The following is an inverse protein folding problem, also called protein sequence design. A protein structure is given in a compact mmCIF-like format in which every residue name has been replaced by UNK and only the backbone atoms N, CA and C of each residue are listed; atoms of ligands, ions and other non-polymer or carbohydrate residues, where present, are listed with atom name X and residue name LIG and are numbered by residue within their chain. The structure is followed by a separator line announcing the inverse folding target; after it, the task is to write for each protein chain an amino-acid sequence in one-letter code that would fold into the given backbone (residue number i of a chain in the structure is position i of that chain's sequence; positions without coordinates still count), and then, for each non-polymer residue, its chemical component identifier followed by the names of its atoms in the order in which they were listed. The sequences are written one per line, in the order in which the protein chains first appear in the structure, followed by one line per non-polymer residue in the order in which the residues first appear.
data_IF_439085510460
#
_entry.id   IF_439085510460
#
_cell.length_a   1.000
_cell.length_b   1.000
_cell.length_c   1.000
_cell.angle_alpha   90.00
_cell.angle_beta   90.00
_cell.angle_gamma   90.00
#
_symmetry.space_group_name_H-M   'P 1'
#
loop_
_entity.id
_entity.type
_entity.pdbx_description
1 polymer ?
#
# COMPACT_ATOMS: atom_id res chain seq x y z
N UNK A 1 38.11 27.42 43.13
CA UNK A 1 39.03 28.02 42.16
C UNK A 1 39.49 27.31 40.92
N UNK A 2 39.02 27.96 39.86
CA UNK A 2 39.01 27.74 38.25
C UNK A 2 37.76 26.93 37.71
N UNK A 3 37.09 26.77 37.04
CA UNK A 3 36.69 27.80 35.85
C UNK A 3 37.82 27.16 34.78
N UNK A 4 37.09 26.92 33.57
CA UNK A 4 37.65 26.21 32.57
C UNK A 4 36.60 26.38 30.92
N UNK A 5 36.19 27.48 30.94
CA UNK A 5 35.78 27.25 29.48
C UNK A 5 35.94 26.94 28.12
N UNK A 6 35.31 26.51 27.14
CA UNK A 6 35.66 26.38 26.06
C UNK A 6 34.82 26.84 25.20
N UNK A 7 34.45 28.32 24.85
CA UNK A 7 33.54 28.78 23.41
C UNK A 7 33.99 27.32 22.11
N UNK A 8 33.12 27.39 21.44
CA UNK A 8 33.14 27.18 20.00
C UNK A 8 31.84 27.80 19.30
N UNK A 9 32.07 28.78 18.65
CA UNK A 9 30.97 29.79 18.14
C UNK A 9 31.22 29.03 16.30
N UNK A 10 30.30 29.07 15.48
CA UNK A 10 30.51 29.59 14.01
C UNK A 10 30.60 28.63 12.79
N UNK A 11 29.18 28.98 11.88
CA UNK A 11 28.53 28.00 11.02
C UNK A 11 27.51 27.83 10.21
N UNK A 12 26.86 29.00 10.58
CA UNK A 12 25.69 29.31 9.56
C UNK A 12 25.56 29.22 8.29
N UNK A 13 24.98 28.25 6.90
CA UNK A 13 24.66 28.62 5.67
C UNK A 13 23.53 28.11 4.93
N UNK A 14 22.27 29.08 5.14
CA UNK A 14 21.23 28.57 4.34
C UNK A 14 21.31 28.29 3.07
N UNK A 15 20.81 28.02 2.16
CA UNK A 15 19.83 27.66 1.06
C UNK A 15 20.37 27.76 -0.38
N UNK A 16 20.38 26.93 -1.55
CA UNK A 16 19.93 27.30 -2.58
C UNK A 16 19.13 26.07 -3.44
N UNK A 17 17.78 26.86 -3.46
CA UNK A 17 17.24 25.96 -4.27
C UNK A 17 17.53 26.04 -5.63
N UNK A 18 17.25 24.79 -6.70
CA UNK A 18 17.19 25.13 -7.65
C UNK A 18 16.31 24.31 -8.79
N UNK A 19 15.10 24.74 -8.99
CA UNK A 19 14.51 24.49 -9.85
C UNK A 19 15.07 25.04 -11.04
N UNK A 20 14.80 23.70 -12.26
CA UNK A 20 14.93 24.65 -13.86
C UNK A 20 15.33 23.59 -14.96
N UNK A 21 14.63 23.63 -16.30
CA UNK A 21 13.69 23.92 -16.64
C UNK A 21 13.38 23.15 -18.39
N UNK A 22 12.52 23.45 -18.38
CA UNK A 22 11.77 22.53 -20.08
C UNK A 22 12.96 23.32 -21.16
N UNK A 23 13.19 22.22 -22.18
CA UNK A 23 12.93 21.69 -23.57
C UNK A 23 14.00 20.98 -24.10
N UNK A 24 13.30 20.19 -25.07
CA UNK A 24 12.20 20.33 -25.85
C UNK A 24 12.53 20.02 -27.50
N UNK A 25 11.44 19.82 -28.31
CA UNK A 25 11.49 19.68 -29.73
C UNK A 25 11.59 18.51 -30.64
N UNK A 26 10.80 17.58 -30.95
CA UNK A 26 10.03 17.80 -32.55
C UNK A 26 10.52 16.70 -33.55
N UNK A 27 9.91 15.40 -33.84
CA UNK A 27 9.99 15.51 -35.46
C UNK A 27 8.66 14.70 -35.76
N UNK A 28 8.29 15.55 -36.73
CA UNK A 28 7.64 15.00 -37.44
C UNK A 28 8.04 14.39 -38.77
N UNK A 29 7.41 13.32 -39.54
CA UNK A 29 7.63 12.70 -41.10
C UNK A 29 6.27 12.75 -41.47
N UNK A 30 6.24 12.68 -41.97
CA UNK A 30 4.75 12.67 -43.03
C UNK A 30 5.28 11.57 -44.29
N UNK A 31 4.66 10.86 -44.49
CA UNK A 31 4.43 10.66 -45.94
C UNK A 31 3.21 10.11 -46.76
N UNK A 32 2.27 11.24 -47.08
CA UNK A 32 1.12 10.86 -48.02
C UNK A 32 1.78 9.49 -49.27
N UNK A 33 0.29 9.40 -49.73
CA UNK A 33 -0.87 9.78 -50.44
C UNK A 33 -1.33 8.67 -51.12
N UNK A 34 -2.75 8.46 -51.68
CA UNK A 34 -3.07 7.45 -53.03
C UNK A 34 -4.22 6.68 -52.62
N UNK A 35 -5.71 6.77 -52.96
CA UNK A 35 -6.10 7.01 -54.11
C UNK A 35 -6.81 5.64 -54.42
N UNK A 36 -8.29 5.28 -53.95
CA UNK A 36 -9.48 5.74 -54.47
C UNK A 36 -10.02 4.61 -55.60
N UNK A 37 -10.76 3.89 -55.78
CA UNK A 37 -11.68 3.26 -56.67
C UNK A 37 -12.76 2.36 -56.48
N UNK A 38 -13.57 2.07 -57.15
CA UNK A 38 -15.10 1.53 -56.85
C UNK A 38 -15.15 0.22 -57.06
N UNK A 39 -16.09 -0.51 -57.10
CA UNK A 39 -17.14 -1.74 -57.09
C UNK A 39 -17.07 -2.32 -58.46
N UNK A 40 -17.01 -3.56 -58.51
CA UNK A 40 -18.55 -4.22 -58.16
C UNK A 40 -18.68 -5.60 -57.74
N UNK A 41 -20.09 -5.99 -57.36
CA UNK A 41 -20.54 -7.46 -56.46
C UNK A 41 -20.53 -8.13 -57.75
N UNK A 42 -20.37 -9.58 -56.89
CA UNK A 42 -20.15 -10.84 -57.84
C UNK A 42 -20.24 -11.37 -55.90
N UNK A 43 -21.55 -12.51 -56.25
CA UNK A 43 -21.92 -13.27 -55.25
C UNK A 43 -21.25 -14.53 -55.07
N UNK A 44 -20.83 -14.52 -53.78
CA UNK A 44 -20.24 -16.03 -53.10
C UNK A 44 -21.69 -16.65 -52.56
N UNK A 45 -21.45 -18.30 -52.59
CA UNK A 45 -22.79 -19.23 -51.85
C UNK A 45 -22.04 -18.95 -50.54
N UNK A 46 -23.28 -19.13 -49.89
CA UNK A 46 -23.57 -19.26 -48.30
C UNK A 46 -23.16 -20.76 -48.68
N UNK A 47 -22.45 -21.40 -47.93
CA UNK A 47 -21.89 -22.29 -47.36
C UNK A 47 -22.27 -22.26 -45.41
N UNK A 48 -23.46 -22.67 -45.11
CA UNK A 48 -24.13 -22.64 -43.63
C UNK A 48 -23.30 -22.87 -42.84
N UNK A 49 -22.74 -21.98 -42.14
CA UNK A 49 -22.06 -21.77 -40.23
C UNK A 49 -22.77 -22.37 -39.61
N UNK A 50 -22.00 -23.95 -39.03
CA UNK A 50 -22.47 -24.56 -37.88
C UNK A 50 -22.88 -23.31 -37.08
N UNK A 51 -23.92 -23.13 -36.45
CA UNK A 51 -24.29 -22.80 -34.96
C UNK A 51 -23.21 -23.01 -34.12
N UNK A 52 -22.46 -21.88 -33.67
CA UNK A 52 -21.55 -22.64 -32.28
C UNK A 52 -22.52 -22.23 -31.18
N UNK A 53 -23.16 -23.32 -30.47
CA UNK A 53 -23.52 -23.48 -29.03
C UNK A 53 -23.27 -21.93 -28.57
N UNK A 54 -23.71 -21.39 -28.05
CA UNK A 54 -22.77 -20.19 -26.97
C UNK A 54 -22.21 -21.28 -25.86
N UNK A 55 -21.45 -21.37 -24.93
CA UNK A 55 -20.92 -21.45 -23.83
C UNK A 55 -21.52 -21.22 -22.65
N UNK A 56 -22.73 -21.22 -22.46
CA UNK A 56 -23.34 -20.25 -20.96
C UNK A 56 -22.54 -20.03 -20.00
N UNK A 57 -21.99 -18.90 -19.84
CA UNK A 57 -20.95 -18.19 -18.94
C UNK A 57 -21.72 -19.21 -17.68
N UNK A 58 -21.13 -19.39 -16.81
CA UNK A 58 -21.36 -20.37 -15.53
C UNK A 58 -20.58 -19.31 -14.77
N UNK A 59 -21.20 -18.21 -14.43
CA UNK A 59 -20.97 -17.65 -13.55
C UNK A 59 -20.86 -17.73 -11.90
N UNK A 60 -19.42 -17.79 -11.52
CA UNK A 60 -18.75 -18.09 -10.46
C UNK A 60 -19.69 -17.65 -9.64
N UNK A 61 -20.46 -17.96 -8.65
CA UNK A 61 -20.49 -17.13 -7.63
C UNK A 61 -19.07 -17.32 -6.56
N UNK A 62 -18.56 -16.11 -6.68
CA UNK A 62 -17.11 -16.31 -5.43
C UNK A 62 -18.19 -15.85 -4.04
N UNK A 63 -17.42 -16.89 -3.41
CA UNK A 63 -17.91 -16.88 -2.23
C UNK A 63 -16.78 -15.81 -1.44
N UNK A 64 -17.33 -14.44 -1.25
CA UNK A 64 -16.92 -13.21 -0.31
C UNK A 64 -17.36 -14.10 0.29
N UNK A 65 -15.59 -14.25 1.15
CA UNK A 65 -15.41 -14.16 3.15
C UNK A 65 -15.94 -13.22 3.59
N UNK A 66 -16.68 -12.55 3.78
CA UNK A 66 -16.86 -11.35 4.36
C UNK A 66 -15.84 -11.21 5.18
N UNK A 67 -15.38 -9.98 4.72
CA UNK A 67 -13.88 -9.77 5.69
C UNK A 67 -14.49 -8.73 6.86
N UNK A 68 -14.46 -9.37 8.62
CA UNK A 68 -15.20 -8.63 9.57
C UNK A 68 -15.33 -7.16 9.06
N UNK A 69 -16.55 -6.42 9.07
CA UNK A 69 -16.90 -5.33 9.15
C UNK A 69 -16.43 -4.70 10.42
N UNK A 70 -15.27 -4.60 10.96
CA UNK A 70 -15.10 -4.06 12.28
C UNK A 70 -14.40 -2.83 12.29
N UNK A 71 -13.77 -2.54 11.51
CA UNK A 71 -12.89 -1.57 11.08
C UNK A 71 -13.38 -0.01 11.45
N UNK A 72 -14.74 -0.13 11.66
CA UNK A 72 -15.54 1.07 12.20
C UNK A 72 -15.50 1.38 13.57
N UNK A 73 -15.21 0.53 14.97
CA UNK A 73 -14.93 0.83 16.21
C UNK A 73 -13.44 0.46 16.26
N UNK A 74 -12.40 0.56 15.37
CA UNK A 74 -11.28 -0.02 15.90
C UNK A 74 -11.01 -1.47 16.09
N UNK A 75 -11.77 -2.34 15.83
CA UNK A 75 -11.35 -3.50 16.17
C UNK A 75 -10.93 -4.24 15.25
N UNK A 76 -10.51 -5.50 15.40
CA UNK A 76 -10.34 -6.51 14.03
C UNK A 76 -10.88 -7.84 14.53
N UNK A 77 -11.63 -8.25 14.63
CA UNK A 77 -11.94 -9.27 15.64
C UNK A 77 -11.45 -9.64 16.73
N UNK A 78 -10.54 -10.50 17.27
CA UNK A 78 -10.05 -10.44 18.70
C UNK A 78 -8.92 -9.48 18.94
N UNK A 79 -9.01 -8.68 17.93
CA UNK A 79 -7.82 -7.20 18.13
C UNK A 79 -7.93 -6.44 18.30
N UNK A 80 -7.67 -5.30 19.65
CA UNK A 80 -7.51 -3.79 19.54
C UNK A 80 -6.27 -2.81 18.96
N UNK A 81 -7.20 -1.84 17.93
CA UNK A 81 -5.92 -1.20 17.61
C UNK A 81 -5.74 -0.14 19.02
N UNK A 82 -4.37 -0.06 18.95
CA UNK A 82 -3.45 0.85 20.17
C UNK A 82 -3.09 1.89 19.28
N UNK A 83 -3.60 2.58 18.22
CA UNK A 83 -2.74 3.99 17.61
C UNK A 83 -1.73 3.71 16.90
N UNK A 84 -0.98 4.98 16.70
CA UNK A 84 0.16 4.82 16.02
C UNK A 84 1.29 5.04 17.16
N UNK A 85 2.67 4.31 16.59
CA UNK A 85 3.57 4.46 17.53
C UNK A 85 5.00 4.64 16.64
N UNK A 86 6.04 5.46 17.37
CA UNK A 86 7.02 5.56 16.78
C UNK A 86 8.00 4.09 16.40
N UNK A 87 8.47 3.67 14.87
CA UNK A 87 9.54 2.94 15.54
C UNK A 87 11.00 3.21 15.68
N UNK A 88 11.93 2.34 15.74
CA UNK A 88 13.17 2.76 15.76
C UNK A 88 14.00 1.21 15.19
N UNK A 89 15.11 1.58 15.13
CA UNK A 89 16.15 0.26 15.10
C UNK A 89 15.74 -0.50 16.45
N UNK A 90 15.48 -0.21 17.40
CA UNK A 90 15.70 -1.29 18.29
C UNK A 90 14.46 -2.24 18.31
N UNK A 91 13.35 -1.67 17.43
CA UNK A 91 11.97 -2.09 17.09
C UNK A 91 11.06 -2.37 17.94
N UNK A 92 9.66 -2.04 18.16
CA UNK A 92 8.71 -2.17 19.11
C UNK A 92 8.36 -3.57 18.98
N UNK A 93 8.26 -4.11 17.91
CA UNK A 93 7.97 -5.45 18.01
C UNK A 93 9.10 -6.43 17.16
N UNK A 94 9.35 -7.33 18.25
CA UNK A 94 10.79 -7.92 17.64
C UNK A 94 10.53 -9.67 17.57
N UNK A 95 9.54 -10.14 16.90
CA UNK A 95 9.24 -11.27 16.85
C UNK A 95 9.62 -11.26 14.61
N UNK A 96 9.95 -10.66 14.26
CA UNK A 96 10.67 -10.80 12.68
C UNK A 96 9.50 -9.29 11.91
N UNK A 97 10.15 -9.21 10.76
CA UNK A 97 9.20 -8.39 10.07
C UNK A 97 8.83 -9.35 8.57
N UNK A 98 7.74 -9.21 7.69
CA UNK A 98 7.05 -9.90 6.94
C UNK A 98 6.41 -8.59 6.28
N UNK A 99 7.09 -8.15 4.77
CA UNK A 99 7.07 -7.61 3.96
C UNK A 99 6.02 -7.99 2.48
N UNK A 100 5.39 -7.45 2.13
CA UNK A 100 4.43 -7.68 0.91
C UNK A 100 3.46 -6.48 0.32
N UNK A 101 2.79 -6.58 -1.10
CA UNK A 101 2.36 -5.54 -1.97
C UNK A 101 0.77 -5.75 -1.39
N UNK A 102 0.34 -7.13 -1.20
CA UNK A 102 -0.94 -7.11 -0.63
C UNK A 102 -1.62 -7.23 1.29
N UNK A 103 -0.30 -6.72 1.36
CA UNK A 103 -0.66 -6.07 3.10
C UNK A 103 -1.79 -5.46 3.37
N UNK A 104 -2.43 -6.16 5.02
CA UNK A 104 -3.62 -5.45 5.30
C UNK A 104 -3.89 -5.58 6.54
N UNK A 105 -4.24 -4.71 7.59
CA UNK A 105 -4.04 -5.20 9.00
C UNK A 105 -4.80 -6.71 9.22
N UNK A 106 -5.65 -7.26 8.39
CA UNK A 106 -6.28 -8.20 8.86
C UNK A 106 -5.27 -9.19 8.25
N UNK A 107 -4.54 -9.58 7.04
CA UNK A 107 -3.54 -10.27 7.06
C UNK A 107 -2.47 -10.30 7.70
N UNK A 108 -1.65 -9.25 7.99
CA UNK A 108 -1.19 -9.20 9.54
C UNK A 108 -1.93 -9.66 10.76
N UNK A 109 -2.50 -9.76 11.27
CA UNK A 109 -3.12 -10.25 12.26
C UNK A 109 -3.30 -11.66 12.20
N UNK A 110 -3.64 -12.04 10.88
CA UNK A 110 -3.50 -13.70 10.59
C UNK A 110 -2.59 -14.21 10.79
N UNK A 111 -0.71 -13.47 9.90
CA UNK A 111 0.36 -13.92 10.38
C UNK A 111 0.49 -14.26 12.12
N UNK A 112 0.38 -12.87 12.19
CA UNK A 112 1.00 -12.62 13.90
C UNK A 112 -0.01 -13.85 14.94
N UNK A 113 -1.40 -14.11 14.85
CA UNK A 113 -2.26 -14.87 15.00
C UNK A 113 -1.48 -16.50 15.02
N UNK A 114 -1.27 -16.91 14.27
CA UNK A 114 -0.94 -18.54 13.78
C UNK A 114 0.36 -18.39 14.21
N UNK A 115 1.24 -17.68 14.28
CA UNK A 115 2.50 -17.64 15.22
C UNK A 115 2.35 -17.14 16.58
N UNK A 116 0.97 -17.26 17.01
CA UNK A 116 0.51 -17.31 18.30
C UNK A 116 1.33 -15.56 19.29
N UNK A 117 1.67 -14.94 18.24
CA UNK A 117 1.79 -13.94 19.30
C UNK A 117 1.26 -12.43 19.47
N UNK A 118 0.95 -11.93 20.27
CA UNK A 118 0.11 -11.02 21.44
C UNK A 118 0.09 -9.63 20.56
N UNK A 119 0.93 -9.14 20.13
CA UNK A 119 0.72 -7.88 19.29
C UNK A 119 1.34 -7.79 17.95
N UNK A 120 0.82 -7.40 17.06
CA UNK A 120 1.42 -7.09 15.72
C UNK A 120 0.89 -5.62 15.39
N UNK A 121 1.99 -4.89 14.23
CA UNK A 121 1.47 -4.12 13.63
C UNK A 121 2.13 -3.50 12.50
N UNK A 122 1.60 -2.58 11.65
CA UNK A 122 2.01 -2.57 10.14
C UNK A 122 2.80 -1.23 9.99
N UNK A 123 3.69 -1.29 9.27
CA UNK A 123 4.87 -0.51 8.65
C UNK A 123 4.87 0.26 7.53
N UNK A 124 4.81 1.25 7.15
CA UNK A 124 5.39 1.55 5.91
C UNK A 124 3.94 0.99 4.44
N UNK A 125 3.09 0.55 4.95
CA UNK A 125 1.83 0.09 4.12
C UNK A 125 2.00 -1.11 3.48
N UNK A 126 3.24 -2.11 3.73
CA UNK A 126 3.38 -2.85 3.25
C UNK A 126 4.23 -4.20 4.04
N UNK A 127 4.40 -3.99 5.28
CA UNK A 127 5.58 -4.37 6.30
C UNK A 127 3.95 -4.83 7.43
N UNK A 128 4.37 -6.13 8.01
CA UNK A 128 3.88 -6.55 9.41
C UNK A 128 4.94 -7.26 10.20
N UNK A 129 4.75 -6.44 11.45
CA UNK A 129 5.69 -7.26 12.73
C UNK A 129 4.77 -7.54 13.38
N UNK A 130 5.15 -8.54 14.05
CA UNK A 130 4.57 -9.50 14.92
C UNK A 130 6.11 -9.33 16.55
N UNK A 131 4.90 -9.48 17.82
CA UNK A 131 5.85 -9.33 19.03
C UNK A 131 4.95 -10.31 19.97
N UNK A 132 5.68 -10.92 21.14
CA UNK A 132 5.04 -11.56 22.11
C UNK A 132 5.13 -10.07 23.46
N UNK A 133 5.62 -9.07 23.36
CA UNK A 133 5.20 -7.82 23.79
C UNK A 133 5.96 -6.84 22.75
N UNK A 134 4.72 -5.57 23.25
CA UNK A 134 5.70 -4.23 22.44
C UNK A 134 6.47 -3.58 23.65
N UNK A 135 7.87 -3.47 22.80
CA UNK A 135 8.85 -1.97 23.56
C UNK A 135 8.18 -0.98 24.17
N UNK A 136 8.87 -0.28 24.56
CA UNK A 136 8.13 1.38 25.59
C UNK A 136 7.52 1.91 24.54
N UNK A 137 6.22 2.14 24.60
CA UNK A 137 5.52 2.90 23.50
C UNK A 137 5.50 3.87 23.54
N UNK A 138 5.98 4.55 22.83
CA UNK A 138 6.18 5.90 22.21
C UNK A 138 4.86 6.24 21.45
N UNK A 139 4.19 7.40 21.77
CA UNK A 139 2.77 7.42 21.42
C UNK A 139 3.56 8.61 19.99
N UNK A 140 3.25 8.76 18.73
CA UNK A 140 3.40 9.85 17.95
C UNK A 140 2.39 10.82 17.49
N UNK A 141 2.59 11.62 16.77
CA UNK A 141 1.88 12.49 16.28
C UNK A 141 0.86 12.16 15.08
N UNK A 142 -0.26 13.40 15.19
CA UNK A 142 -1.77 12.86 14.26
C UNK A 142 -0.45 13.33 12.86
N UNK A 143 -0.97 11.66 11.82
CA UNK A 143 -0.24 11.83 10.50
C UNK A 143 0.69 11.13 10.24
N UNK A 144 1.38 10.48 11.56
CA UNK A 144 2.43 9.75 10.73
C UNK A 144 2.30 8.44 10.83
N UNK A 145 1.01 7.79 10.72
CA UNK A 145 0.29 6.87 10.80
C UNK A 145 -0.75 6.71 9.42
N UNK A 146 -0.69 7.99 8.74
CA UNK A 146 -1.85 8.24 7.59
C UNK A 146 -1.21 7.21 6.32
N UNK A 147 -0.25 6.22 6.15
CA UNK A 147 -0.14 5.45 5.24
C UNK A 147 -1.40 4.61 5.11
N UNK A 148 -1.72 4.33 4.02
CA UNK A 148 -2.65 3.01 3.75
C UNK A 148 -2.14 2.13 3.62
N UNK A 149 -2.85 0.43 3.66
CA UNK A 149 -2.03 -0.62 3.23
C UNK A 149 -2.13 -0.73 1.79
N UNK A 150 -1.23 -1.51 1.65
CA UNK A 150 -1.17 -1.77 0.03
C UNK A 150 -2.00 -2.41 -0.81
N UNK A 151 -2.38 -3.61 0.42
CA UNK A 151 -3.09 -4.45 0.17
C UNK A 151 -4.97 -3.99 -0.24
N UNK A 152 -5.12 -2.50 0.33
CA UNK A 152 -6.36 -2.34 0.63
C UNK A 152 -6.78 -1.93 -0.65
N UNK A 153 -8.12 -2.54 -1.24
CA UNK A 153 -8.98 -2.51 -2.90
C UNK A 153 -8.93 -0.64 -3.09
N UNK A 154 -8.71 -0.37 -3.99
CA UNK A 154 -9.30 0.98 -4.72
C UNK A 154 -11.01 1.17 -4.15
N UNK A 155 -11.35 2.15 -3.60
CA UNK A 155 -12.89 2.57 -3.25
C UNK A 155 -13.39 1.79 -2.08
N UNK A 156 -12.28 0.80 -1.59
CA UNK A 156 -12.74 0.15 -0.63
C UNK A 156 -12.54 1.49 1.25
N UNK A 157 -13.33 1.16 1.99
CA UNK A 157 -12.81 1.38 2.95
C UNK A 157 -11.61 1.54 3.67
N UNK A 158 -11.16 2.99 3.66
CA UNK A 158 -9.60 3.34 4.19
C UNK A 158 -9.20 2.29 5.17
N UNK A 159 -7.66 1.86 5.29
CA UNK A 159 -6.67 1.48 6.73
C UNK A 159 -5.57 1.96 6.52
N UNK A 160 -5.76 2.19 7.84
CA UNK A 160 -4.18 2.75 8.37
C UNK A 160 -2.80 1.81 8.49
N UNK A 161 -1.93 1.58 7.29
CA UNK A 161 -1.15 0.46 7.76
C UNK A 161 0.16 1.75 8.03
N UNK A 162 0.10 2.55 9.04
CA UNK A 162 1.34 3.04 9.60
C UNK A 162 2.24 3.94 8.60
N UNK A 163 3.59 4.26 8.77
CA UNK A 163 4.15 5.10 7.83
C UNK A 163 5.72 4.97 7.95
N UNK A 164 6.65 5.80 7.81
CA UNK A 164 7.93 5.58 7.50
C UNK A 164 8.50 5.44 9.16
N UNK A 165 8.91 4.44 9.35
CA UNK A 165 9.08 4.43 11.03
C UNK A 165 7.71 4.49 11.84
N UNK A 166 6.96 4.51 11.49
CA UNK A 166 5.86 4.67 12.48
C UNK A 166 4.84 3.43 11.84
N UNK A 167 4.59 2.40 13.42
CA UNK A 167 3.72 1.57 13.66
C UNK A 167 2.21 1.76 13.32
N UNK A 168 1.16 1.32 12.84
CA UNK A 168 -0.24 1.17 13.49
C UNK A 168 -0.52 -0.04 14.50
N UNK A 169 0.19 0.01 15.45
CA UNK A 169 0.03 -1.14 16.39
C UNK A 169 -1.10 -1.28 17.17
N UNK A 170 -0.94 -2.97 16.98
CA UNK A 170 -2.79 -3.86 17.54
C UNK A 170 -2.11 -4.67 18.71
N UNK A 171 -3.43 -5.17 19.52
CA UNK A 171 -3.00 -6.64 20.84
C UNK A 171 -4.29 -7.03 20.91
N UNK A 172 -4.04 -8.72 20.93
CA UNK A 172 -4.75 -9.59 21.02
C UNK A 172 -5.36 -9.77 22.41
N UNK A 173 -6.78 -9.44 22.45
CA UNK A 173 -8.06 -8.99 23.73
C UNK A 173 -8.05 -10.62 24.22
#
# INVERSE_FOLDING_TARGET
MQQGESTYQGGTSQQTESQSSKKGQDNLENHASDGGQSRPTQGVPHTERPTAEEPKLIVATSSATSMPTDSADGRLGGWKNLGCYADSEQRILRGGIISGDNMTNSLCAEICSDSKFKYFGTEHGNECMCGESAAEVRGSAPGDCDMGCNGTPLGSQWESCGGFWFLNLWQRR
#
